data_IF_363258142664
#
_entry.id   IF_363258142664
#
_cell.length_a   1.000
_cell.length_b   1.000
_cell.length_c   1.000
_cell.angle_alpha   90.00
_cell.angle_beta   90.00
_cell.angle_gamma   90.00
#
_symmetry.space_group_name_H-M   'P 1'
#
loop_
_entity.id
_entity.type
_entity.pdbx_description
1 polymer ?
#
# COMPACT_ATOMS: atom_id res chain seq x y z
N UNK A 1 -10.29 -9.55 62.57
CA UNK A 1 -10.51 -10.33 61.33
C UNK A 1 -11.29 -9.69 59.89
N UNK A 2 -11.67 -8.45 60.54
CA UNK A 2 -11.79 -7.18 59.45
C UNK A 2 -10.80 -6.53 58.84
N UNK A 3 -9.66 -6.51 59.25
CA UNK A 3 -8.62 -5.62 58.55
C UNK A 3 -7.76 -6.63 57.85
N UNK A 4 -7.63 -7.98 58.43
CA UNK A 4 -7.09 -9.15 57.47
C UNK A 4 -7.82 -9.38 56.11
N UNK A 5 -8.91 -9.60 56.20
CA UNK A 5 -9.66 -9.27 54.74
C UNK A 5 -9.80 -8.23 54.20
N UNK A 6 -9.61 -7.08 54.74
CA UNK A 6 -9.88 -5.45 53.31
C UNK A 6 -8.27 -5.82 53.36
N UNK A 7 -7.33 -6.64 53.63
CA UNK A 7 -6.06 -6.41 52.74
C UNK A 7 -6.17 -7.36 51.57
N UNK A 8 -6.84 -8.95 51.50
CA UNK A 8 -6.82 -9.77 50.60
C UNK A 8 -7.61 -9.23 49.61
N UNK A 9 -8.64 -7.99 49.80
CA UNK A 9 -9.38 -7.60 48.58
C UNK A 9 -8.63 -6.61 47.96
N UNK A 10 -7.69 -5.67 48.08
CA UNK A 10 -7.01 -4.87 48.13
C UNK A 10 -5.86 -5.41 46.87
N UNK A 11 -5.13 -6.41 47.56
CA UNK A 11 -3.97 -7.31 46.42
C UNK A 11 -4.64 -7.98 45.36
N UNK A 12 -6.01 -8.80 45.62
CA UNK A 12 -6.41 -9.11 44.26
C UNK A 12 -6.97 -8.07 42.96
N UNK A 13 -7.34 -6.84 43.59
CA UNK A 13 -7.45 -5.40 42.31
C UNK A 13 -6.27 -5.27 41.78
N UNK A 14 -5.03 -5.35 42.17
CA UNK A 14 -4.04 -5.13 41.77
C UNK A 14 -3.45 -6.18 40.84
N UNK A 15 -3.39 -7.56 41.13
CA UNK A 15 -3.06 -8.69 40.75
C UNK A 15 -4.11 -8.84 38.54
N UNK A 16 -5.32 -8.13 39.07
CA UNK A 16 -6.48 -7.71 37.82
C UNK A 16 -5.69 -7.02 36.84
N UNK A 17 -5.25 -5.81 36.93
CA UNK A 17 -5.01 -4.55 36.63
C UNK A 17 -3.47 -5.17 35.38
N UNK A 18 -2.69 -6.17 35.99
CA UNK A 18 -1.01 -6.67 35.52
C UNK A 18 -1.70 -7.32 34.09
N UNK A 19 -2.54 -8.51 34.57
CA UNK A 19 -3.14 -9.27 33.11
C UNK A 19 -3.70 -8.72 32.11
N UNK A 20 -4.61 -7.43 32.78
CA UNK A 20 -5.00 -6.57 31.27
C UNK A 20 -3.94 -5.55 30.39
N UNK A 21 -2.59 -5.18 31.08
CA UNK A 21 -2.36 -4.77 30.17
C UNK A 21 -0.56 -5.52 29.77
N UNK A 22 -1.01 -6.38 30.32
CA UNK A 22 0.39 -7.72 29.83
C UNK A 22 -0.78 -8.55 28.47
N UNK A 23 -1.94 -8.56 28.19
CA UNK A 23 -1.98 -8.81 27.12
C UNK A 23 -2.40 -7.97 25.89
N UNK A 24 -2.80 -6.88 26.26
CA UNK A 24 -2.45 -5.56 25.23
C UNK A 24 -1.20 -5.02 24.75
N UNK A 25 -0.02 -5.64 25.70
CA UNK A 25 1.33 -5.43 25.34
C UNK A 25 1.45 -6.74 24.51
N UNK A 26 1.40 -7.83 24.46
CA UNK A 26 1.43 -9.38 23.98
C UNK A 26 0.65 -9.03 22.42
N UNK A 27 -0.42 -8.09 22.77
CA UNK A 27 -1.38 -8.13 21.27
C UNK A 27 -0.54 -7.26 20.50
N UNK A 28 -0.22 -5.83 21.46
CA UNK A 28 0.46 -4.89 19.70
C UNK A 28 1.84 -5.07 19.88
N UNK A 29 2.89 -6.41 20.80
CA UNK A 29 3.64 -6.77 20.22
C UNK A 29 3.65 -8.06 19.29
N UNK A 30 2.68 -8.15 18.80
CA UNK A 30 2.91 -9.88 17.28
C UNK A 30 1.40 -8.61 16.19
N UNK A 31 1.29 -7.52 16.17
CA UNK A 31 1.13 -6.49 15.08
C UNK A 31 2.17 -5.84 14.54
N UNK A 32 2.94 -5.62 15.30
CA UNK A 32 4.31 -4.87 15.36
C UNK A 32 5.20 -6.20 14.66
N UNK A 33 5.21 -7.63 14.96
CA UNK A 33 5.89 -8.32 14.23
C UNK A 33 5.63 -9.04 12.77
N UNK A 34 3.87 -8.76 12.68
CA UNK A 34 3.64 -8.73 11.61
C UNK A 34 4.04 -7.79 10.41
N UNK A 35 3.58 -6.42 11.04
CA UNK A 35 4.01 -5.49 10.05
C UNK A 35 5.11 -5.45 9.71
N UNK A 36 6.31 -5.61 10.12
CA UNK A 36 7.85 -5.89 9.85
C UNK A 36 8.03 -7.13 8.85
N UNK A 37 7.20 -7.88 8.89
CA UNK A 37 6.71 -9.00 8.02
C UNK A 37 6.37 -8.82 6.85
N UNK A 38 5.48 -7.87 6.79
CA UNK A 38 4.52 -7.42 5.85
C UNK A 38 5.45 -5.92 5.13
N UNK A 39 6.79 -5.61 5.72
CA UNK A 39 7.28 -4.88 4.96
C UNK A 39 6.17 -3.40 5.09
N UNK A 40 5.69 -3.11 6.36
CA UNK A 40 4.77 -1.92 6.45
C UNK A 40 5.52 -0.44 6.41
N UNK A 41 7.01 -0.96 6.91
CA UNK A 41 7.72 0.21 6.51
C UNK A 41 8.15 1.20 4.87
N UNK A 42 7.96 0.23 4.05
CA UNK A 42 8.16 0.58 2.89
C UNK A 42 6.88 1.12 1.86
N UNK A 43 5.33 1.21 3.04
CA UNK A 43 4.11 1.83 2.13
C UNK A 43 4.42 3.57 1.96
N UNK A 44 5.21 4.29 2.70
CA UNK A 44 5.53 5.65 2.48
C UNK A 44 6.77 5.84 1.15
N UNK A 45 6.92 4.68 0.82
CA UNK A 45 8.24 4.36 -0.44
C UNK A 45 7.85 5.00 -1.64
N UNK A 46 6.57 5.07 -2.71
CA UNK A 46 6.18 5.54 -3.37
C UNK A 46 5.99 7.00 -3.39
N UNK A 47 5.67 7.39 -2.24
CA UNK A 47 5.44 8.72 -2.08
C UNK A 47 6.66 9.70 -2.02
N UNK A 48 7.70 9.07 -1.38
CA UNK A 48 8.86 9.99 -1.73
C UNK A 48 9.79 9.97 -3.03
N UNK A 49 9.56 8.76 -3.85
CA UNK A 49 9.28 8.45 -5.14
C UNK A 49 9.05 9.66 -5.95
N UNK A 50 7.64 9.90 -5.87
CA UNK A 50 7.00 10.69 -6.38
C UNK A 50 7.19 11.94 -6.49
N UNK A 51 7.20 12.35 -5.12
CA UNK A 51 7.62 13.76 -4.66
C UNK A 51 9.18 14.15 -5.31
N UNK A 52 10.12 13.08 -5.43
CA UNK A 52 11.65 13.28 -5.99
C UNK A 52 11.22 13.61 -7.71
N UNK A 53 10.65 12.67 -8.32
CA UNK A 53 10.06 12.62 -9.65
C UNK A 53 9.88 14.37 -9.91
N UNK A 54 8.87 14.94 -9.12
CA UNK A 54 8.24 15.73 -9.39
C UNK A 54 9.23 17.20 -9.14
N UNK A 55 10.27 17.23 -8.29
CA UNK A 55 11.44 17.75 -8.49
C UNK A 55 12.45 17.85 -9.63
N UNK A 56 12.69 16.82 -9.91
CA UNK A 56 13.60 16.23 -11.07
C UNK A 56 12.57 16.58 -12.90
N UNK A 57 11.33 16.75 -12.72
CA UNK A 57 10.62 17.30 -13.60
C UNK A 57 11.01 18.68 -14.44
N UNK A 58 10.64 19.70 -12.58
CA UNK A 58 11.06 20.98 -12.59
C UNK A 58 11.77 21.38 -13.25
N UNK A 59 12.73 20.20 -12.41
CA UNK A 59 14.47 21.22 -12.83
C UNK A 59 15.03 20.62 -14.59
N UNK A 60 14.13 19.73 -14.89
CA UNK A 60 14.36 19.40 -16.25
C UNK A 60 13.39 20.41 -17.13
N UNK A 61 12.45 21.24 -16.82
CA UNK A 61 10.96 22.19 -17.73
C UNK A 61 12.14 23.12 -17.56
N UNK A 62 13.02 24.01 -16.30
CA UNK A 62 13.61 25.29 -16.12
C UNK A 62 14.45 24.79 -17.26
N UNK A 63 14.90 23.88 -17.73
CA UNK A 63 16.13 23.97 -19.25
C UNK A 63 17.63 24.02 -17.56
N UNK A 64 17.56 23.86 -16.66
CA UNK A 64 18.76 24.32 -15.77
C UNK A 64 20.22 23.53 -15.95
N UNK A 65 21.37 24.24 -15.93
CA UNK A 65 22.28 23.79 -16.27
C UNK A 65 23.26 22.90 -15.11
N UNK A 66 23.59 21.76 -15.73
CA UNK A 66 24.11 20.59 -14.91
C UNK A 66 24.94 21.07 -13.75
N UNK A 67 25.88 22.49 -14.00
CA UNK A 67 26.37 22.92 -12.34
C UNK A 67 25.40 23.70 -11.48
N UNK A 68 24.03 23.31 -11.63
CA UNK A 68 22.70 23.67 -10.73
C UNK A 68 22.30 22.41 -9.82
N UNK A 69 22.71 20.87 -10.38
CA UNK A 69 22.51 19.85 -9.88
C UNK A 69 22.41 19.59 -8.28
N UNK A 70 23.04 20.23 -7.27
CA UNK A 70 23.31 19.89 -6.04
C UNK A 70 22.05 20.83 -5.74
N UNK A 71 21.61 22.13 -6.26
CA UNK A 71 20.40 22.92 -5.82
C UNK A 71 18.92 22.08 -5.76
N UNK A 72 19.19 20.73 -7.02
CA UNK A 72 17.78 19.89 -7.56
C UNK A 72 17.66 19.24 -5.60
N UNK A 73 19.01 18.28 -5.47
CA UNK A 73 19.47 17.72 -4.57
C UNK A 73 19.51 18.26 -3.32
N UNK A 74 19.55 19.45 -3.14
CA UNK A 74 19.10 20.14 -2.07
C UNK A 74 17.87 20.06 -1.06
N UNK A 75 16.63 20.62 -2.19
CA UNK A 75 15.55 20.68 -2.03
C UNK A 75 14.97 19.13 -2.23
N UNK A 76 14.39 18.41 -3.08
CA UNK A 76 14.57 17.16 -2.79
C UNK A 76 14.85 16.58 -1.35
N UNK A 77 16.16 16.25 -0.75
CA UNK A 77 16.49 16.46 0.61
C UNK A 77 15.93 16.88 1.39
N UNK A 78 15.25 18.62 1.30
CA UNK A 78 14.49 19.19 2.17
C UNK A 78 12.93 18.63 2.66
N UNK A 79 12.22 18.32 1.19
CA UNK A 79 11.79 17.71 0.69
C UNK A 79 11.22 16.49 1.59
N UNK A 80 12.34 15.62 1.64
CA UNK A 80 12.32 14.14 2.42
C UNK A 80 12.22 14.51 3.65
N UNK A 81 12.95 15.28 4.09
CA UNK A 81 13.04 15.95 5.78
C UNK A 81 11.62 16.45 6.08
N UNK A 82 11.01 16.77 5.31
CA UNK A 82 9.52 17.46 5.61
C UNK A 82 8.83 16.28 5.56
N UNK A 83 9.27 15.17 4.75
CA UNK A 83 7.51 14.04 4.73
C UNK A 83 8.36 13.11 5.81
N UNK A 84 9.82 12.89 6.37
CA UNK A 84 9.79 12.54 7.87
C UNK A 84 8.88 12.85 8.49
N UNK A 85 8.50 14.31 8.79
CA UNK A 85 8.18 14.81 10.14
C UNK A 85 6.41 14.15 9.94
N UNK A 86 6.12 13.46 9.35
CA UNK A 86 4.74 13.38 9.17
C UNK A 86 4.49 11.83 8.71
N UNK A 87 5.12 11.30 7.44
CA UNK A 87 5.16 9.47 7.18
C UNK A 87 5.90 8.55 7.40
N UNK A 88 6.92 9.33 7.99
CA UNK A 88 8.13 7.99 8.62
C UNK A 88 7.73 7.12 9.37
N UNK A 89 8.32 5.73 9.74
CA UNK A 89 7.67 5.31 9.91
C UNK A 89 7.69 5.12 11.50
N UNK A 90 8.21 5.84 12.04
CA UNK A 90 8.06 5.74 13.74
C UNK A 90 6.64 6.92 13.81
N UNK A 91 6.49 7.56 12.72
CA UNK A 91 5.26 8.44 12.95
C UNK A 91 3.88 7.87 12.57
N UNK A 92 3.91 6.77 12.08
CA UNK A 92 2.66 5.51 11.28
C UNK A 92 2.78 4.74 12.29
N UNK A 93 3.66 3.98 12.89
CA UNK A 93 3.81 2.73 13.13
C UNK A 93 2.82 2.25 14.11
N UNK A 94 2.41 3.72 15.27
CA UNK A 94 1.39 3.69 16.36
C UNK A 94 0.30 3.75 15.49
N UNK A 95 -0.16 4.16 14.72
CA UNK A 95 -1.61 3.98 14.03
C UNK A 95 -1.73 2.77 13.08
N UNK A 96 -0.58 2.25 12.70
CA UNK A 96 -0.64 0.67 11.84
C UNK A 96 -0.71 -0.06 13.10
N UNK A 97 -0.37 -0.02 14.29
CA UNK A 97 -0.33 -1.34 15.20
C UNK A 97 -1.93 -1.11 15.84
N UNK A 98 -2.94 0.00 15.90
CA UNK A 98 -3.73 0.03 16.56
C UNK A 98 -4.89 -0.66 15.25
N UNK A 99 -4.47 0.22 13.91
CA UNK A 99 -5.54 -0.16 13.02
C UNK A 99 -5.36 -2.17 12.67
N UNK A 100 -4.24 -2.51 13.14
CA UNK A 100 -4.22 -4.21 12.99
C UNK A 100 -4.83 -4.81 14.10
N UNK A 101 -4.73 -4.67 15.27
CA UNK A 101 -5.36 -4.76 16.49
C UNK A 101 -6.74 -4.55 16.91
N UNK A 102 -7.13 -3.88 16.47
CA UNK A 102 -8.45 -3.83 16.22
C UNK A 102 -9.28 -4.57 15.78
N UNK A 103 -8.45 -5.21 14.52
CA UNK A 103 -9.29 -5.43 13.45
C UNK A 103 -9.07 -7.29 12.94
N UNK A 104 -8.11 -7.72 14.08
CA UNK A 104 -7.12 -9.03 14.38
C UNK A 104 -7.36 -9.07 15.46
N UNK A 105 -7.57 -10.56 15.99
CA UNK A 105 -7.34 -11.14 17.63
C UNK A 105 -5.14 -11.25 17.50
N UNK A 106 -5.22 -11.56 18.64
CA UNK A 106 -3.42 -11.67 18.83
C UNK A 106 -3.00 -13.41 18.27
N UNK A 107 -4.09 -14.06 18.27
CA UNK A 107 -4.34 -15.35 17.89
C UNK A 107 -4.25 -15.52 16.58
N UNK A 108 -4.83 -14.54 15.58
CA UNK A 108 -4.51 -14.15 14.13
C UNK A 108 -3.62 -14.01 13.64
N UNK A 109 -2.76 -12.71 14.67
CA UNK A 109 -2.14 -11.65 13.86
C UNK A 109 -0.49 -13.37 14.46
N UNK A 110 -0.63 -13.71 15.84
CA UNK A 110 0.43 -14.89 16.24
C UNK A 110 0.91 -15.51 14.25
N UNK A 111 -1.17 -16.39 13.96
CA UNK A 111 -0.49 -17.44 13.17
C UNK A 111 -0.56 -16.51 12.02
N UNK A 112 -0.95 -15.43 11.80
CA UNK A 112 -0.41 -14.67 10.00
C UNK A 112 1.56 -14.52 9.85
N UNK A 113 2.05 -13.99 11.59
CA UNK A 113 3.35 -14.08 11.74
C UNK A 113 4.18 -15.48 11.48
N UNK A 114 3.69 -16.75 11.66
CA UNK A 114 4.00 -18.15 11.90
C UNK A 114 3.67 -18.62 9.98
N UNK A 115 2.95 -17.96 9.84
CA UNK A 115 3.10 -17.86 8.08
C UNK A 115 3.97 -17.61 7.46
N UNK A 116 4.16 -16.10 7.55
CA UNK A 116 5.20 -15.32 7.06
C UNK A 116 6.46 -15.86 7.05
N UNK A 117 6.99 -16.14 8.52
CA UNK A 117 8.02 -16.86 8.83
C UNK A 117 8.48 -17.94 7.75
N UNK A 118 7.34 -18.46 7.87
CA UNK A 118 7.48 -20.27 6.86
C UNK A 118 8.08 -19.98 5.47
N UNK A 119 9.03 -21.21 4.97
CA UNK A 119 9.47 -21.37 4.03
C UNK A 119 8.47 -21.06 2.87
N UNK A 120 7.18 -21.56 2.98
CA UNK A 120 6.05 -21.43 2.24
C UNK A 120 5.60 -19.85 2.29
N UNK A 121 5.35 -19.01 3.17
CA UNK A 121 4.98 -17.53 3.51
C UNK A 121 5.78 -16.69 2.72
N UNK A 122 7.47 -17.24 3.12
CA UNK A 122 8.33 -15.80 2.14
C UNK A 122 8.36 -16.39 0.64
N UNK A 123 7.96 -17.68 0.33
CA UNK A 123 8.22 -18.04 -1.49
C UNK A 123 6.83 -17.62 -1.47
N UNK A 124 5.57 -17.18 -0.94
CA UNK A 124 4.42 -16.61 -1.35
C UNK A 124 4.34 -15.09 -1.51
N UNK A 125 4.64 -14.42 -0.44
CA UNK A 125 5.58 -12.80 -0.37
C UNK A 125 6.44 -12.68 -1.53
N UNK A 126 7.51 -13.32 -1.93
CA UNK A 126 8.48 -12.97 -2.86
C UNK A 126 7.76 -13.39 -4.03
N UNK A 127 6.47 -14.28 -4.24
CA UNK A 127 6.20 -14.56 -5.54
C UNK A 127 4.99 -14.35 -6.09
N UNK A 128 3.99 -13.79 -5.25
CA UNK A 128 2.56 -13.08 -5.72
C UNK A 128 2.75 -11.94 -6.14
N UNK A 129 3.71 -11.01 -6.33
CA UNK A 129 3.60 -10.11 -7.28
C UNK A 129 4.23 -10.60 -8.59
N UNK A 130 5.13 -11.29 -8.89
CA UNK A 130 5.77 -11.80 -10.15
C UNK A 130 4.32 -12.71 -10.85
N UNK A 131 3.63 -13.14 -9.38
CA UNK A 131 2.73 -14.53 -10.29
C UNK A 131 1.22 -13.27 -10.87
N UNK A 132 1.60 -12.43 -10.21
CA UNK A 132 0.16 -10.92 -10.63
C UNK A 132 0.47 -9.93 -11.66
N UNK A 133 1.47 -10.04 -12.11
CA UNK A 133 2.04 -9.50 -13.09
C UNK A 133 1.89 -10.44 -14.36
N UNK A 134 2.18 -11.25 -14.55
CA UNK A 134 2.28 -12.87 -15.34
C UNK A 134 0.62 -12.76 -15.56
N UNK A 135 0.42 -13.18 -14.53
CA UNK A 135 -1.83 -13.13 -15.20
C UNK A 135 -1.92 -12.29 -15.74
N UNK A 136 -1.75 -10.74 -15.44
CA UNK A 136 -2.25 -9.52 -16.43
C UNK A 136 -1.45 -9.57 -17.71
N UNK A 137 -0.26 -10.00 -17.85
CA UNK A 137 0.20 -10.20 -19.18
C UNK A 137 -0.41 -11.37 -20.09
N UNK A 138 -0.55 -12.45 -19.31
CA UNK A 138 -1.66 -13.61 -19.94
C UNK A 138 -2.98 -12.83 -20.15
N UNK A 139 -3.37 -12.29 -19.53
CA UNK A 139 -4.83 -11.48 -19.84
C UNK A 139 -4.76 -10.71 -21.19
N UNK A 140 -4.12 -9.80 -21.14
CA UNK A 140 -3.63 -8.83 -22.16
C UNK A 140 -3.36 -9.34 -23.19
N UNK A 141 -2.43 -10.38 -23.55
CA UNK A 141 -2.07 -11.05 -24.66
C UNK A 141 -3.56 -11.89 -25.22
N UNK A 142 -4.11 -12.73 -24.38
CA UNK A 142 -5.43 -13.11 -24.81
C UNK A 142 -6.56 -11.72 -25.11
N UNK A 143 -6.33 -10.96 -24.62
CA UNK A 143 -7.43 -9.98 -25.05
C UNK A 143 -7.35 -9.32 -26.54
N UNK A 144 -5.92 -9.30 -26.79
CA UNK A 144 -5.69 -8.82 -28.56
C UNK A 144 -6.44 -9.79 -29.43
N UNK A 145 -7.14 -10.69 -29.31
CA UNK A 145 -7.80 -11.86 -30.04
C UNK A 145 -9.18 -11.17 -30.40
N UNK A 146 -9.84 -10.95 -28.98
CA UNK A 146 -10.79 -9.71 -28.82
C UNK A 146 -11.43 -8.30 -29.40
N UNK A 147 -10.08 -7.85 -29.49
CA UNK A 147 -10.10 -6.61 -30.34
C UNK A 147 -10.80 -6.47 -31.34
N UNK A 148 -11.00 -7.70 -32.44
CA UNK A 148 -11.73 -7.41 -33.77
C UNK A 148 -13.27 -7.57 -33.34
N UNK A 149 -13.59 -8.48 -32.80
CA UNK A 149 -14.58 -8.86 -32.39
C UNK A 149 -15.30 -7.33 -31.64
N UNK A 150 -14.73 -6.70 -30.53
CA UNK A 150 -15.63 -5.69 -29.81
C UNK A 150 -15.22 -4.56 -30.86
N UNK A 151 -14.37 -4.50 -31.57
CA UNK A 151 -14.18 -3.74 -32.65
C UNK A 151 -15.83 -3.49 -33.76
N UNK A 152 -16.36 -4.41 -34.44
CA UNK A 152 -16.92 -5.27 -35.19
C UNK A 152 -18.22 -4.90 -34.49
N UNK A 153 -18.47 -5.10 -33.26
CA UNK A 153 -19.40 -4.68 -32.22
C UNK A 153 -20.17 -3.54 -32.25
N UNK A 154 -19.00 -2.94 -32.03
CA UNK A 154 -18.88 -1.15 -31.69
C UNK A 154 -19.53 -0.32 -33.26
N UNK A 155 -18.61 -1.02 -34.41
CA UNK A 155 -19.28 -0.63 -35.66
C UNK A 155 -20.75 -0.79 -35.88
N UNK A 156 -21.06 -2.20 -35.66
CA UNK A 156 -22.58 -2.64 -35.97
C UNK A 156 -23.14 -1.61 -35.13
N UNK A 157 -23.42 -1.60 -33.59
CA UNK A 157 -24.25 -0.59 -32.51
C UNK A 157 -24.35 0.56 -33.59
N UNK A 158 -22.95 1.07 -33.54
CA UNK A 158 -22.80 2.87 -34.21
C UNK A 158 -23.80 2.95 -36.08
N UNK A 159 -23.73 1.57 -36.27
CA UNK A 159 -24.59 2.03 -37.28
C UNK A 159 -26.12 1.84 -37.47
N UNK A 160 -26.81 0.93 -36.28
CA UNK A 160 -27.65 1.01 -35.57
C UNK A 160 -28.21 2.33 -35.29
N UNK A 161 -27.12 3.12 -34.38
CA UNK A 161 -27.69 4.24 -33.75
C UNK A 161 -27.64 5.51 -34.56
N UNK A 162 -26.92 5.31 -36.04
CA UNK A 162 -26.76 6.49 -36.75
C UNK A 162 -28.12 6.64 -37.25
N UNK A 163 -28.84 8.12 -37.15
CA UNK A 163 -30.28 8.13 -37.91
C UNK A 163 -30.05 8.18 -39.60
N UNK A 164 -30.95 7.54 -40.36
CA UNK A 164 -30.89 7.58 -41.70
C UNK A 164 -30.76 9.28 -41.91
N UNK A 165 -29.52 9.66 -42.01
CA UNK A 165 -29.37 10.99 -43.18
C UNK A 165 -28.21 11.72 -42.17
N UNK A 166 -27.63 10.97 -41.11
CA UNK A 166 -26.63 11.61 -40.49
C UNK A 166 -25.42 11.16 -41.31
N UNK A 167 -24.66 12.54 -41.41
CA UNK A 167 -23.22 12.51 -42.27
C UNK A 167 -22.64 11.67 -41.26
N UNK A 168 -21.94 10.50 -41.78
CA UNK A 168 -20.84 10.07 -40.57
C UNK A 168 -19.94 11.09 -40.12
N UNK A 169 -19.54 10.91 -38.35
CA UNK A 169 -18.55 11.90 -38.05
C UNK A 169 -17.62 11.17 -38.01
N UNK A 170 -15.96 12.09 -38.78
CA UNK A 170 -15.01 11.67 -39.22
C UNK A 170 -14.31 10.41 -37.84
N UNK A 171 -13.68 9.27 -38.59
CA UNK A 171 -13.31 8.10 -37.77
C UNK A 171 -12.46 9.01 -36.38
N UNK A 172 -12.47 8.91 -34.96
CA UNK A 172 -11.63 9.63 -34.51
C UNK A 172 -10.19 9.14 -34.71
N UNK A 173 -8.81 9.45 -35.14
CA UNK A 173 -7.52 8.98 -35.45
C UNK A 173 -6.92 8.48 -34.17
N UNK A 174 -6.53 7.29 -33.93
CA UNK A 174 -6.13 6.66 -33.33
C UNK A 174 -4.87 7.00 -32.23
N UNK A 175 -5.21 7.14 -30.97
CA UNK A 175 -4.63 7.71 -30.33
C UNK A 175 -2.86 6.95 -30.07
N UNK A 176 -2.24 7.94 -30.55
CA UNK A 176 -0.52 7.82 -30.93
C UNK A 176 -0.38 6.89 -29.45
N UNK A 177 0.05 5.60 -29.85
CA UNK A 177 0.87 5.02 -28.45
C UNK A 177 2.00 5.77 -28.01
N UNK A 178 2.05 6.30 -26.21
CA UNK A 178 2.99 6.56 -25.88
C UNK A 178 4.22 5.77 -25.76
#
# INVERSE_FOLDING_TARGET
MTRLRAICAAVALVCASGQVLADTASHEASAVAFLKLAHADQLGAPVYMQVQQMFAQRFAETKAPASKQATLETYQGKANAALDQVISWPKLQPDMVKLYTSNFTESELKDLVAFYQSPLGQKVQAKMPQISQQSFQLTQSKLESAVPVVNKLLADMTKELTPAGAKPAAPAAPAKKP
#
